data_IF_834856155946
#
_entry.id   IF_834856155946
#
_cell.length_a   1.000
_cell.length_b   1.000
_cell.length_c   1.000
_cell.angle_alpha   90.00
_cell.angle_beta   90.00
_cell.angle_gamma   90.00
#
_symmetry.space_group_name_H-M   'P 1'
#
loop_
_entity.id
_entity.type
_entity.pdbx_description
1 polymer ?
#
# COMPACT_ATOMS: atom_id res chain seq x y z
N UNK A 1 -57.01 -16.30 70.62
CA UNK A 1 -57.85 -15.10 69.11
C UNK A 1 -57.32 -13.99 68.20
N UNK A 2 -56.67 -14.95 67.02
CA UNK A 2 -56.16 -13.73 66.21
C UNK A 2 -57.19 -12.78 65.48
N UNK A 3 -57.00 -11.94 64.67
CA UNK A 3 -56.03 -11.49 63.73
C UNK A 3 -55.78 -10.09 64.24
N UNK A 4 -54.32 -9.94 63.35
CA UNK A 4 -54.57 -9.15 61.72
C UNK A 4 -53.54 -8.39 61.53
N UNK A 5 -52.75 -8.76 60.81
CA UNK A 5 -51.76 -8.33 59.37
C UNK A 5 -52.13 -7.58 57.98
N UNK A 6 -51.76 -6.93 57.43
CA UNK A 6 -51.26 -6.93 56.45
C UNK A 6 -50.02 -5.54 56.46
N UNK A 7 -48.52 -5.71 56.32
CA UNK A 7 -47.26 -5.14 55.35
C UNK A 7 -48.46 -3.69 55.11
N UNK A 8 -46.85 -3.00 53.85
CA UNK A 8 -45.46 -3.23 53.65
C UNK A 8 -44.44 -1.66 54.07
N UNK A 9 -43.12 -2.12 53.48
CA UNK A 9 -42.49 -1.32 53.30
C UNK A 9 -41.69 0.11 53.64
N UNK A 10 -40.42 -0.14 54.29
CA UNK A 10 -38.87 0.65 53.62
C UNK A 10 -37.65 -0.58 53.71
N UNK A 11 -36.98 -0.17 52.26
CA UNK A 11 -36.24 -0.97 52.38
C UNK A 11 -34.74 -0.10 53.39
N UNK A 12 -33.97 -0.79 53.89
CA UNK A 12 -32.91 -0.41 55.06
C UNK A 12 -31.42 -0.30 53.74
N UNK A 13 -30.72 0.64 53.42
CA UNK A 13 -30.01 0.78 52.72
C UNK A 13 -28.70 0.13 53.30
N UNK A 14 -28.19 -0.63 52.45
CA UNK A 14 -26.56 -1.10 52.69
C UNK A 14 -25.67 -0.31 53.33
N UNK A 15 -24.70 0.22 54.41
CA UNK A 15 -23.61 0.30 54.64
C UNK A 15 -22.47 0.18 53.77
N UNK A 16 -21.73 0.87 53.00
CA UNK A 16 -20.73 0.41 52.47
C UNK A 16 -19.29 -0.27 53.38
N UNK A 17 -18.73 -1.49 52.53
CA UNK A 17 -18.07 -1.87 53.78
C UNK A 17 -16.51 -1.43 53.32
N UNK A 18 -15.76 -0.51 54.24
CA UNK A 18 -15.08 0.50 54.85
C UNK A 18 -13.84 -0.81 54.74
N UNK A 19 -12.97 -1.11 53.16
CA UNK A 19 -11.72 -1.74 53.37
C UNK A 19 -11.06 -1.10 53.80
N UNK A 20 -10.49 -1.45 55.10
CA UNK A 20 -9.20 -1.60 56.01
C UNK A 20 -8.30 -1.33 54.98
N UNK A 21 -8.01 -0.49 54.80
CA UNK A 21 -6.06 -0.41 54.32
C UNK A 21 -5.51 -0.53 55.05
N UNK A 22 -5.06 -1.62 55.56
CA UNK A 22 -3.83 -1.46 56.46
C UNK A 22 -2.89 -2.32 55.75
N UNK A 23 -1.60 -2.29 56.05
CA UNK A 23 -0.78 -3.47 54.90
C UNK A 23 -0.51 -3.04 53.59
N UNK A 24 -0.21 -1.80 52.80
CA UNK A 24 0.16 -1.30 51.72
C UNK A 24 1.82 -1.07 51.75
N UNK A 25 2.30 -0.36 52.82
CA UNK A 25 3.51 0.07 53.01
C UNK A 25 4.61 -0.83 53.11
N UNK A 26 4.06 -1.87 53.19
CA UNK A 26 5.22 -3.03 53.60
C UNK A 26 5.70 -3.57 52.66
N UNK A 27 5.02 -3.76 51.74
CA UNK A 27 4.77 -4.54 50.75
C UNK A 27 5.27 -3.88 49.31
N UNK A 28 5.22 -2.54 49.21
CA UNK A 28 5.81 -1.64 48.31
C UNK A 28 7.19 -1.26 48.65
N UNK A 29 7.62 -1.17 49.99
CA UNK A 29 8.62 -1.14 50.23
C UNK A 29 9.59 -2.39 49.47
N UNK A 30 9.02 -3.47 50.21
CA UNK A 30 9.72 -4.79 50.03
C UNK A 30 9.72 -4.91 47.94
N UNK A 31 9.09 -4.46 47.16
CA UNK A 31 9.17 -4.40 45.92
C UNK A 31 10.08 -3.35 45.38
N UNK A 32 10.28 -2.01 45.91
CA UNK A 32 11.48 -1.41 45.64
C UNK A 32 12.77 -2.29 46.03
N UNK A 33 13.09 -2.29 47.22
CA UNK A 33 14.19 -3.04 47.30
C UNK A 33 14.33 -4.20 46.24
N UNK A 34 13.79 -4.93 46.24
CA UNK A 34 13.44 -5.74 44.98
C UNK A 34 14.13 -5.57 43.58
N UNK A 35 13.62 -4.32 43.25
CA UNK A 35 13.83 -3.73 42.19
C UNK A 35 15.25 -2.79 41.98
N UNK A 36 15.62 -2.42 42.65
CA UNK A 36 17.02 -1.67 43.11
C UNK A 36 17.62 -3.02 43.48
N UNK A 37 17.87 -4.43 43.76
CA UNK A 37 18.47 -5.14 43.38
C UNK A 37 18.64 -5.89 42.21
N UNK A 38 17.61 -5.58 41.83
CA UNK A 38 17.70 -6.25 40.26
C UNK A 38 18.33 -4.96 39.10
N UNK A 39 18.15 -3.98 39.61
CA UNK A 39 18.57 -2.93 38.87
C UNK A 39 20.21 -3.04 39.27
N UNK A 40 20.76 -3.14 40.19
CA UNK A 40 22.32 -3.20 40.99
C UNK A 40 22.91 -4.40 39.98
N UNK A 41 21.67 -5.64 40.00
CA UNK A 41 22.95 -6.73 39.53
C UNK A 41 22.69 -6.89 38.19
N UNK A 42 21.82 -6.11 37.29
CA UNK A 42 21.88 -5.62 35.52
C UNK A 42 23.03 -5.04 35.77
N UNK A 43 23.57 -3.95 36.28
CA UNK A 43 24.52 -3.12 36.49
C UNK A 43 25.52 -3.96 35.95
N UNK A 44 25.41 -4.64 37.12
CA UNK A 44 27.09 -5.80 37.37
C UNK A 44 27.12 -6.50 36.71
N UNK A 45 25.87 -7.09 35.88
CA UNK A 45 26.08 -8.11 34.85
C UNK A 45 26.85 -7.01 33.62
N UNK A 46 26.07 -6.08 32.99
CA UNK A 46 26.64 -5.11 32.19
C UNK A 46 28.45 -4.89 32.00
N UNK A 47 28.76 -4.46 33.50
CA UNK A 47 30.59 -4.33 33.35
C UNK A 47 31.18 -5.25 33.65
N UNK A 48 30.90 -6.40 33.67
CA UNK A 48 31.28 -8.12 33.40
C UNK A 48 31.46 -8.74 32.23
N UNK A 49 30.11 -8.27 31.44
CA UNK A 49 30.08 -8.97 30.04
C UNK A 49 31.51 -8.57 29.13
N UNK A 50 31.93 -9.63 28.69
CA UNK A 50 32.98 -9.71 27.95
C UNK A 50 32.70 -8.69 26.29
N UNK A 51 33.34 -7.86 25.60
CA UNK A 51 32.92 -7.06 24.69
C UNK A 51 32.22 -8.05 23.74
N UNK A 52 31.37 -8.00 22.55
CA UNK A 52 30.95 -8.69 21.50
C UNK A 52 31.99 -8.87 20.66
N UNK A 53 32.49 -10.41 20.63
CA UNK A 53 33.30 -10.68 19.16
C UNK A 53 33.54 -9.65 17.69
N UNK A 54 34.57 -9.27 18.06
CA UNK A 54 34.84 -8.21 16.59
C UNK A 54 33.95 -8.99 15.28
N UNK A 55 33.36 -7.83 14.42
CA UNK A 55 33.30 -8.85 13.38
C UNK A 55 34.35 -9.35 12.75
N UNK A 56 34.66 -10.68 11.86
CA UNK A 56 35.50 -11.06 11.13
C UNK A 56 35.59 -10.01 10.13
N UNK A 57 36.29 -8.97 10.07
CA UNK A 57 36.72 -8.11 8.67
C UNK A 57 37.35 -9.50 7.62
N UNK A 58 37.09 -9.67 6.87
CA UNK A 58 37.37 -10.46 5.62
C UNK A 58 38.57 -9.29 5.34
N UNK A 59 39.74 -9.96 5.03
CA UNK A 59 41.07 -9.43 4.80
C UNK A 59 40.89 -8.63 3.53
N UNK A 60 40.47 -7.99 2.89
CA UNK A 60 40.90 -7.26 1.75
C UNK A 60 42.08 -6.66 2.03
N UNK A 61 42.91 -7.31 1.41
CA UNK A 61 44.72 -6.22 1.64
C UNK A 61 44.59 -5.23 0.46
N UNK A 62 44.95 -4.47 1.20
CA UNK A 62 45.08 -3.23 0.39
C UNK A 62 46.51 -2.83 0.73
N UNK A 63 47.32 -3.45 -0.45
CA UNK A 63 48.49 -3.14 -1.06
C UNK A 63 48.66 -1.41 -0.40
N UNK A 64 49.47 -1.08 0.49
CA UNK A 64 49.94 0.49 0.35
C UNK A 64 50.79 1.03 -0.93
N UNK A 65 50.35 1.21 -1.94
CA UNK A 65 51.13 1.96 -2.91
C UNK A 65 51.62 3.22 -2.14
N UNK A 66 52.62 3.54 -1.83
CA UNK A 66 53.67 4.78 -1.77
C UNK A 66 53.26 5.64 -2.53
N UNK A 67 52.85 7.03 -2.50
CA UNK A 67 53.04 8.07 -3.84
C UNK A 67 53.64 8.59 -4.02
N UNK A 68 54.31 8.51 -5.57
CA UNK A 68 55.22 9.15 -5.60
C UNK A 68 54.93 10.76 -5.84
N UNK A 69 56.04 11.44 -5.80
CA UNK A 69 55.85 13.23 -5.90
C UNK A 69 54.92 13.37 -7.12
N UNK A 70 54.55 14.11 -7.58
CA UNK A 70 54.01 15.05 -8.15
C UNK A 70 54.73 15.18 -9.64
N UNK A 71 54.44 14.66 -10.76
CA UNK A 71 54.94 15.39 -12.08
C UNK A 71 54.77 16.70 -12.41
N UNK A 72 55.52 17.36 -13.36
CA UNK A 72 55.33 18.55 -13.83
C UNK A 72 53.12 18.67 -14.93
N UNK A 73 52.43 20.09 -14.88
CA UNK A 73 51.53 19.40 -15.48
C UNK A 73 51.57 19.48 -17.06
N UNK A 74 51.25 18.51 -17.72
CA UNK A 74 51.12 19.10 -19.42
C UNK A 74 50.71 20.17 -20.17
N UNK A 75 51.09 20.96 -20.94
CA UNK A 75 50.48 22.06 -21.77
C UNK A 75 49.00 21.45 -22.01
N UNK A 76 48.37 22.66 -22.10
CA UNK A 76 47.20 22.09 -22.21
C UNK A 76 47.00 21.66 -23.74
N UNK A 77 45.50 20.87 -24.03
CA UNK A 77 45.69 20.29 -25.37
C UNK A 77 44.49 21.22 -26.14
N UNK A 78 44.83 21.37 -27.25
CA UNK A 78 44.26 21.98 -28.41
C UNK A 78 42.79 21.46 -28.04
N UNK A 79 41.57 22.12 -27.90
CA UNK A 79 40.25 21.97 -27.51
C UNK A 79 39.86 21.16 -29.08
N UNK A 80 39.28 20.45 -29.20
CA UNK A 80 38.93 19.59 -30.01
C UNK A 80 37.31 20.46 -30.57
N UNK A 81 37.31 21.10 -31.98
CA UNK A 81 35.99 21.47 -32.44
C UNK A 81 34.68 20.45 -32.47
N UNK A 82 34.03 20.51 -31.52
CA UNK A 82 32.66 19.57 -32.25
C UNK A 82 32.12 20.37 -33.34
N UNK A 83 32.01 19.30 -34.22
CA UNK A 83 31.90 19.10 -35.62
C UNK A 83 30.82 18.26 -34.99
N UNK A 84 29.77 19.11 -35.46
CA UNK A 84 28.34 18.87 -35.03
C UNK A 84 28.12 17.23 -35.99
N UNK A 85 27.30 15.97 -35.35
CA UNK A 85 27.38 15.37 -35.94
C UNK A 85 26.31 15.38 -37.12
N UNK A 86 26.30 15.14 -38.62
CA UNK A 86 25.21 15.72 -39.49
C UNK A 86 23.95 14.90 -39.04
N UNK A 87 22.69 15.52 -39.13
CA UNK A 87 21.46 15.05 -38.87
C UNK A 87 21.26 13.32 -39.44
N UNK A 88 19.90 13.18 -38.89
CA UNK A 88 20.33 11.36 -39.33
C UNK A 88 19.21 11.76 -40.01
N UNK A 89 20.02 10.90 -41.65
CA UNK A 89 19.44 10.74 -42.94
C UNK A 89 17.92 9.81 -42.64
N UNK A 90 16.69 10.28 -42.37
CA UNK A 90 15.51 10.26 -43.00
C UNK A 90 15.34 9.92 -43.93
N UNK A 91 14.86 8.67 -44.58
CA UNK A 91 14.38 8.53 -46.20
C UNK A 91 13.23 9.29 -45.97
N UNK A 92 13.31 10.70 -46.63
CA UNK A 92 12.25 11.34 -46.96
C UNK A 92 10.63 10.54 -46.98
N UNK A 93 9.66 10.52 -45.87
CA UNK A 93 8.33 10.06 -46.77
C UNK A 93 7.91 10.19 -48.16
N UNK A 94 7.66 9.20 -48.62
CA UNK A 94 7.08 9.71 -49.75
C UNK A 94 5.66 10.37 -49.81
N UNK A 95 5.73 11.67 -50.37
CA UNK A 95 4.94 13.02 -50.20
C UNK A 95 3.06 12.07 -51.08
N UNK A 96 2.36 11.72 -49.74
CA UNK A 96 1.41 11.64 -50.52
C UNK A 96 0.91 12.49 -51.41
N UNK A 97 0.07 12.66 -52.93
CA UNK A 97 -0.09 13.57 -53.38
C UNK A 97 -1.22 14.49 -52.64
N UNK A 98 -1.49 15.73 -52.81
CA UNK A 98 -2.82 16.24 -52.79
C UNK A 98 -4.09 16.25 -52.97
N UNK A 99 -5.10 15.25 -51.36
CA UNK A 99 -6.05 15.26 -52.06
C UNK A 99 -6.51 16.60 -51.98
N UNK A 100 -7.10 16.80 -53.44
CA UNK A 100 -7.68 17.99 -53.71
C UNK A 100 -9.06 17.31 -53.60
N UNK A 101 -9.25 18.77 -52.08
CA UNK A 101 -10.92 18.57 -51.84
C UNK A 101 -11.96 19.51 -52.66
N UNK A 102 -12.65 19.09 -53.38
CA UNK A 102 -13.63 20.07 -54.40
C UNK A 102 -14.48 21.23 -53.49
N UNK A 103 -13.89 22.32 -53.64
CA UNK A 103 -14.77 23.72 -53.12
C UNK A 103 -15.97 23.13 -53.85
N UNK A 104 -16.67 22.64 -52.97
CA UNK A 104 -18.15 22.78 -53.30
C UNK A 104 -18.75 23.88 -52.83
N UNK A 105 -18.97 24.63 -53.93
CA UNK A 105 -19.86 25.85 -53.96
C UNK A 105 -20.81 25.98 -54.15
N UNK A 106 -21.41 26.87 -53.02
CA UNK A 106 -23.27 26.33 -53.11
C UNK A 106 -23.82 26.33 -53.98
N UNK A 107 -24.81 25.58 -54.11
CA UNK A 107 -25.89 25.51 -54.76
C UNK A 107 -26.92 26.66 -55.26
N UNK A 108 -27.51 26.96 -56.23
CA UNK A 108 -27.97 28.10 -56.55
C UNK A 108 -29.55 27.78 -55.88
N UNK A 109 -30.18 28.72 -55.10
CA UNK A 109 -31.93 29.26 -55.41
C UNK A 109 -32.54 28.12 -55.68
N UNK A 110 -33.00 27.24 -55.32
CA UNK A 110 -34.29 26.37 -55.98
C UNK A 110 -35.56 26.67 -55.16
N UNK A 111 -36.24 27.47 -55.91
CA UNK A 111 -37.73 27.95 -55.78
C UNK A 111 -38.28 26.71 -55.30
N UNK A 112 -38.75 26.29 -54.06
CA UNK A 112 -39.89 25.74 -53.76
C UNK A 112 -41.12 25.36 -54.08
N UNK A 113 -40.97 23.74 -54.80
CA UNK A 113 -42.65 23.67 -55.13
C UNK A 113 -43.94 24.27 -54.38
N UNK A 114 -45.19 24.40 -54.77
CA UNK A 114 -46.03 24.64 -53.45
C UNK A 114 -46.45 23.37 -52.53
N UNK A 115 -46.69 23.75 -51.16
CA UNK A 115 -47.31 22.94 -50.23
C UNK A 115 -48.48 22.16 -50.42
N UNK A 116 -48.91 20.77 -50.36
CA UNK A 116 -50.29 20.70 -50.46
C UNK A 116 -50.45 20.58 -48.95
N UNK A 117 -51.76 20.85 -48.75
CA UNK A 117 -52.48 20.65 -47.35
C UNK A 117 -52.56 19.62 -46.32
N UNK A 118 -52.84 19.20 -45.37
CA UNK A 118 -52.09 18.38 -44.61
C UNK A 118 -52.94 16.90 -44.57
N UNK A 119 -52.71 16.06 -44.83
CA UNK A 119 -53.54 14.43 -44.77
C UNK A 119 -53.49 13.99 -43.28
N UNK A 120 -54.67 14.18 -42.47
CA UNK A 120 -54.45 13.50 -41.34
C UNK A 120 -54.33 11.93 -41.15
N UNK A 121 -53.37 11.67 -40.39
CA UNK A 121 -53.22 10.08 -40.24
C UNK A 121 -54.17 9.76 -39.26
N UNK A 122 -54.84 8.53 -39.71
CA UNK A 122 -56.18 7.93 -38.53
C UNK A 122 -55.11 7.26 -37.10
N UNK A 123 -55.64 7.27 -36.06
CA UNK A 123 -55.10 7.24 -34.93
C UNK A 123 -54.41 5.36 -34.52
N UNK A 124 -53.57 5.14 -33.97
CA UNK A 124 -53.64 3.92 -33.79
C UNK A 124 -53.90 2.55 -32.86
N UNK A 125 -54.26 1.52 -32.67
CA UNK A 125 -55.20 0.89 -31.69
C UNK A 125 -54.45 0.57 -29.91
N UNK A 126 -55.08 0.21 -29.22
CA UNK A 126 -54.63 -0.06 -28.17
C UNK A 126 -54.09 -1.33 -27.88
N UNK A 127 -54.37 -2.09 -27.07
CA UNK A 127 -53.06 -1.86 -26.28
C UNK A 127 -52.33 -3.58 -25.84
N UNK A 128 -51.21 -3.59 -25.61
CA UNK A 128 -50.29 -4.47 -24.74
C UNK A 128 -49.24 -4.38 -24.04
N UNK A 129 -49.90 -4.43 -22.54
CA UNK A 129 -48.97 -4.18 -21.03
C UNK A 129 -47.97 -5.27 -21.30
N UNK A 130 -46.43 -5.03 -21.18
CA UNK A 130 -45.48 -6.06 -20.59
C UNK A 130 -44.72 -5.23 -19.61
N UNK A 131 -44.39 -5.66 -18.29
CA UNK A 131 -43.72 -4.80 -17.12
C UNK A 131 -42.21 -4.05 -17.57
N UNK A 132 -42.25 -2.78 -16.89
CA UNK A 132 -41.28 -1.97 -16.85
C UNK A 132 -39.69 -2.92 -16.48
N UNK A 133 -38.84 -2.96 -17.83
CA UNK A 133 -37.56 -3.67 -17.03
C UNK A 133 -36.75 -2.30 -15.92
N UNK A 134 -36.42 -2.66 -14.88
CA UNK A 134 -35.59 -2.04 -13.73
C UNK A 134 -34.60 -0.96 -14.75
N UNK A 135 -34.48 0.59 -13.87
CA UNK A 135 -33.81 1.05 -14.34
C UNK A 135 -32.38 1.07 -13.79
N UNK A 136 -31.71 0.81 -14.74
CA UNK A 136 -29.81 1.04 -14.61
C UNK A 136 -29.85 1.77 -13.52
N UNK A 137 -28.88 0.85 -12.59
CA UNK A 137 -28.65 1.15 -11.63
C UNK A 137 -27.33 1.97 -11.92
N UNK A 138 -27.25 2.86 -11.46
CA UNK A 138 -25.70 3.56 -11.30
C UNK A 138 -25.22 2.76 -10.39
N UNK A 139 -24.07 1.89 -10.94
CA UNK A 139 -23.07 1.73 -10.54
C UNK A 139 -22.15 2.77 -10.21
N UNK A 140 -22.06 2.84 -8.58
CA UNK A 140 -20.81 3.31 -7.82
C UNK A 140 -19.84 2.62 -8.32
N UNK A 141 -18.09 3.33 -8.98
CA UNK A 141 -17.16 2.56 -8.49
C UNK A 141 -16.85 1.06 -7.49
N UNK A 142 -16.41 0.09 -7.98
CA UNK A 142 -16.19 -0.54 -7.11
C UNK A 142 -15.37 -0.01 -5.96
N UNK A 143 -15.58 -0.37 -4.85
CA UNK A 143 -15.13 0.69 -3.11
C UNK A 143 -13.78 -0.64 -3.00
N UNK A 144 -12.82 -0.55 -3.59
CA UNK A 144 -11.22 -1.12 -3.68
C UNK A 144 -10.71 -1.76 -1.78
N UNK A 145 -11.59 -0.34 -0.59
CA UNK A 145 -11.93 -0.84 0.55
C UNK A 145 -13.06 -0.75 0.97
N UNK A 146 -13.30 -1.40 1.67
CA UNK A 146 -14.66 -2.22 2.68
C UNK A 146 -13.70 -1.96 4.38
N UNK A 147 -14.67 -1.66 4.89
CA UNK A 147 -14.49 -2.12 6.27
C UNK A 147 -14.42 -3.66 6.67
N UNK A 148 -13.71 -4.46 7.15
CA UNK A 148 -13.23 -5.99 6.77
C UNK A 148 -15.05 -6.74 6.97
N UNK A 149 -15.79 -6.69 6.38
CA UNK A 149 -16.81 -7.62 6.38
C UNK A 149 -16.28 -8.97 5.69
N UNK A 150 -17.30 -9.96 6.32
CA UNK A 150 -16.97 -11.57 6.04
C UNK A 150 -17.19 -11.52 4.43
N UNK A 151 -16.40 -10.71 3.71
CA UNK A 151 -16.46 -11.05 2.38
C UNK A 151 -15.11 -11.87 1.31
N UNK A 152 -15.56 -12.80 1.20
CA UNK A 152 -14.41 -13.81 0.57
C UNK A 152 -13.24 -13.30 -0.36
N UNK A 153 -13.70 -12.21 -1.20
CA UNK A 153 -13.36 -11.52 -2.06
C UNK A 153 -12.31 -10.53 -1.99
N UNK A 154 -11.93 -10.37 -0.63
CA UNK A 154 -10.99 -9.07 -0.05
C UNK A 154 -9.92 -10.00 0.82
N UNK A 155 -9.51 -10.89 0.19
CA UNK A 155 -8.65 -11.17 1.37
C UNK A 155 -7.22 -10.75 1.70
N UNK A 156 -7.19 -9.86 1.19
CA UNK A 156 -5.58 -8.99 1.70
C UNK A 156 -6.36 -7.86 2.98
N UNK A 157 -5.58 -7.71 3.88
CA UNK A 157 -5.54 -7.10 5.25
C UNK A 157 -4.90 -5.96 5.62
N UNK A 158 -4.93 -4.67 5.55
CA UNK A 158 -4.60 -3.53 5.90
C UNK A 158 -4.74 -2.74 7.00
N UNK A 159 -3.79 -2.75 7.89
CA UNK A 159 -4.49 -1.77 9.10
C UNK A 159 -3.42 -0.39 8.42
N UNK A 160 -4.53 0.63 8.74
CA UNK A 160 -4.04 2.03 8.06
C UNK A 160 -3.54 2.84 9.23
N UNK A 161 -2.50 3.55 9.13
CA UNK A 161 -2.05 4.28 10.72
C UNK A 161 -2.20 5.88 9.74
N UNK A 162 -2.04 6.39 10.95
CA UNK A 162 -1.86 8.14 10.68
C UNK A 162 -0.69 8.77 11.09
N UNK A 163 0.59 9.08 10.44
CA UNK A 163 1.57 9.37 10.77
C UNK A 163 1.94 10.88 10.98
N UNK A 164 3.55 11.03 11.32
CA UNK A 164 3.52 12.46 11.54
C UNK A 164 4.42 13.00 10.45
N UNK A 165 3.96 14.18 10.32
CA UNK A 165 4.36 15.40 9.34
C UNK A 165 6.10 14.75 9.36
N UNK A 166 6.39 14.93 7.85
CA UNK A 166 7.60 14.62 7.79
C UNK A 166 8.45 13.91 8.03
N UNK A 167 7.11 12.49 8.02
CA UNK A 167 7.41 10.77 8.56
C UNK A 167 8.54 10.54 6.70
N UNK A 168 9.63 10.12 6.97
CA UNK A 168 10.21 9.44 5.77
C UNK A 168 10.66 8.20 5.78
N UNK A 169 9.76 7.13 6.08
CA UNK A 169 9.75 6.00 6.21
C UNK A 169 8.90 4.83 7.05
N UNK A 170 8.57 3.77 6.48
CA UNK A 170 7.82 2.88 6.92
C UNK A 170 8.03 2.25 8.71
N UNK A 171 9.31 2.66 8.97
CA UNK A 171 9.53 2.46 10.66
C UNK A 171 8.77 3.33 11.26
N UNK A 172 8.30 4.04 11.35
CA UNK A 172 7.15 5.12 12.00
C UNK A 172 5.86 4.48 12.59
N UNK A 173 5.64 3.48 11.84
CA UNK A 173 4.15 2.84 12.16
C UNK A 173 4.79 1.97 13.33
N UNK A 174 5.95 1.25 13.83
CA UNK A 174 6.12 0.99 14.76
C UNK A 174 5.76 1.48 16.07
N UNK A 175 5.55 2.76 16.18
CA UNK A 175 5.68 3.68 17.23
C UNK A 175 4.08 3.89 17.20
N UNK A 176 3.38 3.59 16.51
CA UNK A 176 1.99 4.02 16.09
C UNK A 176 0.89 2.71 16.48
N UNK A 177 -0.50 3.30 16.94
CA UNK A 177 -1.20 2.18 16.87
C UNK A 177 -2.26 2.64 15.32
N UNK A 178 -2.81 1.58 14.82
CA UNK A 178 -3.77 1.47 13.43
C UNK A 178 -4.81 2.68 13.95
N UNK A 179 -5.08 3.15 13.24
CA UNK A 179 -6.62 4.13 13.21
C UNK A 179 -7.83 3.49 12.89
N UNK A 180 -7.80 2.49 11.91
CA UNK A 180 -8.92 1.58 11.33
C UNK A 180 -7.98 0.31 10.57
N UNK A 181 -8.91 -0.83 10.30
CA UNK A 181 -8.84 -2.07 9.20
C UNK A 181 -9.45 -2.19 8.12
N UNK A 182 -8.94 -2.22 7.12
CA UNK A 182 -9.51 -2.18 5.89
C UNK A 182 -8.88 -3.08 5.33
N UNK A 183 -10.02 -3.68 4.06
CA UNK A 183 -9.77 -4.97 3.13
C UNK A 183 -9.72 -4.68 1.56
N UNK A 184 -8.59 -5.23 0.96
CA UNK A 184 -8.16 -5.19 -0.57
C UNK A 184 -8.46 -6.51 -1.38
N UNK A 185 -8.78 -6.23 -2.42
CA UNK A 185 -9.16 -7.63 -3.52
C UNK A 185 -7.36 -7.25 -4.26
N UNK A 186 -6.90 -6.15 -4.62
CA UNK A 186 -5.65 -6.59 -4.73
C UNK A 186 -4.09 -5.19 -4.55
N UNK A 187 -3.31 -5.15 -4.37
CA UNK A 187 -2.79 -4.41 -4.57
C UNK A 187 -1.94 -3.84 -5.75
N UNK A 188 -3.03 -3.52 -6.89
CA UNK A 188 -2.60 -2.60 -8.06
C UNK A 188 -3.26 -1.26 -8.41
N UNK A 189 -2.72 -0.37 -7.09
CA UNK A 189 -2.69 1.24 -6.96
C UNK A 189 -1.60 1.48 -8.26
N UNK A 190 -2.05 1.84 -9.24
CA UNK A 190 -1.27 2.25 -10.46
C UNK A 190 -0.77 3.91 -10.26
N UNK A 191 0.89 4.72 -10.49
CA UNK A 191 0.60 5.74 -10.48
C UNK A 191 -0.69 6.81 -10.87
N UNK A 192 -0.65 7.62 -9.51
CA UNK A 192 -1.92 8.73 -10.08
C UNK A 192 -1.30 9.76 -9.21
N UNK A 193 -2.47 10.87 -9.22
CA UNK A 193 -2.56 11.62 -8.36
C UNK A 193 -2.56 11.49 -6.96
N UNK A 194 -1.56 11.85 -6.17
CA UNK A 194 -2.18 11.94 -4.41
C UNK A 194 -3.73 12.44 -4.35
N UNK A 195 -4.05 13.45 -4.51
CA UNK A 195 -4.69 14.16 -4.30
C UNK A 195 -6.48 12.89 -4.41
N UNK A 196 -6.34 12.25 -5.22
CA UNK A 196 -7.37 11.23 -5.37
C UNK A 196 -7.12 10.54 -4.10
N UNK A 197 -6.10 10.67 -3.69
CA UNK A 197 -5.86 9.62 -2.45
C UNK A 197 -5.42 8.38 -2.50
N UNK A 198 -5.32 7.41 -1.61
CA UNK A 198 -5.51 5.86 -1.89
C UNK A 198 -6.60 5.27 -1.87
N UNK A 199 -7.20 4.19 -2.91
CA UNK A 199 -8.51 4.25 -3.21
C UNK A 199 -9.01 3.66 -1.79
N UNK A 200 -10.56 3.98 -1.82
CA UNK A 200 -11.21 3.88 -0.22
C UNK A 200 -10.32 4.42 1.29
N UNK A 201 -9.51 5.08 0.91
CA UNK A 201 -9.42 5.74 2.31
C UNK A 201 -9.50 7.30 2.21
N UNK A 202 -9.98 8.56 2.88
CA UNK A 202 -10.27 9.56 3.31
C UNK A 202 -8.99 10.16 3.45
N UNK A 203 -7.74 9.65 2.61
CA UNK A 203 -6.20 10.03 3.29
C UNK A 203 -5.74 10.18 1.95
N UNK A 204 -4.61 11.51 1.59
CA UNK A 204 -3.80 11.84 0.63
C UNK A 204 -1.94 11.33 0.93
N UNK A 205 -2.18 12.04 2.08
CA UNK A 205 -0.40 12.33 2.56
C UNK A 205 -0.30 11.92 4.20
N UNK A 206 0.86 11.51 4.75
CA UNK A 206 1.32 11.15 5.54
C UNK A 206 0.37 10.05 6.32
N UNK A 207 0.20 9.00 5.51
CA UNK A 207 -0.69 7.66 6.01
C UNK A 207 0.10 6.36 5.94
N UNK A 208 0.36 5.36 6.54
CA UNK A 208 1.13 4.28 6.13
C UNK A 208 -0.40 3.15 6.36
N UNK A 209 -0.08 1.98 5.57
CA UNK A 209 -0.62 0.80 5.60
C UNK A 209 0.55 -0.66 6.03
N UNK A 210 0.23 -1.22 7.05
CA UNK A 210 0.56 -2.88 6.93
C UNK A 210 -0.56 -3.67 6.20
N UNK A 211 -0.07 -3.88 5.46
CA UNK A 211 -1.13 -4.86 4.65
C UNK A 211 -0.25 -6.56 4.96
N UNK A 212 -1.45 -7.54 4.83
CA UNK A 212 -1.02 -8.67 5.47
C UNK A 212 -1.41 -9.64 4.33
N UNK A 213 -1.55 -10.66 3.97
CA UNK A 213 -2.30 -11.70 2.85
C UNK A 213 -1.23 -13.09 3.31
N UNK A 214 -1.99 -14.30 2.91
CA UNK A 214 -1.46 -15.57 2.38
C UNK A 214 -1.21 -15.48 0.79
N UNK A 215 -0.36 -16.05 -0.14
CA UNK A 215 0.08 -16.51 -1.09
C UNK A 215 -0.24 -18.25 -1.12
N UNK A 216 -1.24 -18.95 -2.01
CA UNK A 216 -1.34 -20.44 -1.78
C UNK A 216 0.01 -20.49 -2.86
N UNK A 217 0.94 -21.09 -2.42
CA UNK A 217 1.54 -21.29 -3.97
C UNK A 217 1.41 -22.84 -4.38
N UNK A 218 1.36 -23.55 -5.85
CA UNK A 218 0.76 -24.91 -6.56
C UNK A 218 2.02 -25.36 -5.51
N UNK A 219 3.20 -25.07 -6.59
CA UNK A 219 4.67 -26.38 -6.06
C UNK A 219 6.12 -25.18 -5.87
N UNK A 220 6.65 -25.89 -5.62
CA UNK A 220 8.18 -24.75 -5.10
C UNK A 220 8.84 -24.24 -6.45
N UNK A 221 8.46 -23.14 -6.25
CA UNK A 221 9.24 -22.16 -7.88
C UNK A 221 10.01 -21.13 -7.06
N UNK A 222 11.07 -20.79 -8.25
CA UNK A 222 11.54 -19.40 -8.26
C UNK A 222 11.00 -18.41 -9.02
N UNK A 223 10.63 -16.96 -8.68
CA UNK A 223 10.20 -16.05 -9.01
C UNK A 223 10.66 -14.96 -9.24
N UNK A 224 10.60 -13.45 -9.94
CA UNK A 224 11.07 -12.85 -9.54
C UNK A 224 9.65 -12.01 -9.13
N UNK A 225 9.82 -11.01 -7.94
CA UNK A 225 9.03 -9.95 -8.01
C UNK A 225 9.51 -9.09 -7.72
N UNK A 226 8.51 -7.69 -8.11
CA UNK A 226 8.14 -6.70 -8.05
C UNK A 226 7.18 -5.73 -7.38
N UNK A 227 8.01 -4.91 -6.12
CA UNK A 227 7.11 -4.01 -5.76
C UNK A 227 7.13 -2.45 -6.28
N UNK A 228 6.43 -2.26 -6.58
CA UNK A 228 6.32 -0.31 -7.16
C UNK A 228 5.65 0.75 -5.74
N UNK A 229 6.08 1.64 -5.75
CA UNK A 229 5.89 2.30 -4.47
C UNK A 229 6.23 4.08 -4.94
N UNK A 230 5.09 4.70 -4.91
CA UNK A 230 5.17 5.98 -4.54
C UNK A 230 4.46 6.46 -2.55
N UNK A 231 4.74 6.55 -2.17
CA UNK A 231 6.38 6.80 -1.83
C UNK A 231 6.97 5.65 -1.04
N UNK A 232 7.62 5.16 -0.18
CA UNK A 232 7.56 3.84 0.03
C UNK A 232 7.36 3.20 1.23
N UNK A 233 8.20 1.47 0.45
CA UNK A 233 7.56 0.17 0.71
C UNK A 233 8.18 -1.11 1.28
N UNK A 234 7.73 -1.72 1.68
CA UNK A 234 8.80 -2.99 2.06
C UNK A 234 8.28 -3.96 2.09
N UNK A 235 8.59 -5.05 1.36
CA UNK A 235 7.80 -5.82 1.16
C UNK A 235 8.72 -7.61 2.04
N UNK A 236 8.11 -8.24 2.64
CA UNK A 236 8.48 -9.36 3.70
C UNK A 236 7.43 -10.28 3.53
N UNK A 237 8.11 -11.38 2.90
CA UNK A 237 7.66 -13.03 2.71
C UNK A 237 8.42 -13.63 3.93
N UNK A 238 7.80 -14.76 4.19
CA UNK A 238 7.84 -15.40 5.76
C UNK A 238 8.50 -14.56 6.72
N UNK A 239 8.24 -13.53 7.05
CA UNK A 239 9.12 -12.47 7.76
C UNK A 239 10.41 -12.29 7.62
N UNK A 240 10.86 -12.63 6.05
CA UNK A 240 11.87 -12.08 5.62
C UNK A 240 12.00 -11.12 4.69
N UNK A 241 12.30 -10.05 4.82
CA UNK A 241 12.64 -8.92 4.01
C UNK A 241 13.32 -8.96 2.74
N UNK A 242 12.21 -8.98 1.51
CA UNK A 242 12.88 -9.27 0.11
C UNK A 242 13.18 -8.12 -0.83
N UNK A 243 12.15 -7.42 -0.76
CA UNK A 243 12.55 -5.69 -1.18
C UNK A 243 12.18 -4.59 -0.36
N UNK A 244 13.17 -3.50 -0.17
CA UNK A 244 13.37 -2.25 0.86
C UNK A 244 13.79 -1.39 -0.63
N UNK A 245 12.29 -0.67 -1.23
CA UNK A 245 11.66 0.32 -1.46
C UNK A 245 11.54 1.86 -0.99
N UNK A 246 12.09 1.51 0.58
CA UNK A 246 11.46 2.70 1.72
C UNK A 246 12.33 4.13 1.43
N UNK A 247 11.86 4.74 1.98
CA UNK A 247 11.95 6.46 1.85
C UNK A 247 10.99 7.05 0.81
N UNK A 248 11.39 8.89 0.76
CA UNK A 248 10.73 9.51 0.04
C UNK A 248 11.47 9.24 -1.56
N UNK A 249 10.21 8.97 -2.46
CA UNK A 249 10.43 9.03 -4.00
C UNK A 249 9.39 8.77 -4.73
N UNK A 250 9.39 9.30 -5.64
CA UNK A 250 8.15 9.41 -6.88
C UNK A 250 8.83 7.35 -7.29
N UNK A 251 6.91 7.53 -7.81
CA UNK A 251 6.72 5.66 -7.97
C UNK A 251 8.00 5.19 -8.90
N UNK A 252 8.48 4.21 -8.36
CA UNK A 252 9.82 3.50 -9.11
C UNK A 252 9.27 2.13 -8.67
N UNK A 253 9.90 1.02 -9.36
CA UNK A 253 10.07 -0.04 -8.90
C UNK A 253 10.90 -0.88 -8.59
N UNK A 254 10.81 -1.51 -7.58
CA UNK A 254 12.08 -2.25 -7.17
C UNK A 254 12.10 -4.00 -7.35
N UNK A 255 12.46 -4.81 -7.85
CA UNK A 255 12.67 -6.36 -8.06
C UNK A 255 13.56 -7.35 -7.62
N UNK A 256 13.09 -8.82 -7.36
CA UNK A 256 14.01 -9.44 -6.74
C UNK A 256 13.67 -10.79 -6.88
N UNK A 257 14.47 -11.71 -6.71
CA UNK A 257 13.98 -12.87 -7.17
C UNK A 257 14.04 -13.92 -6.26
N UNK A 258 13.44 -14.51 -5.93
CA UNK A 258 13.03 -14.92 -4.59
C UNK A 258 12.31 -16.92 -4.82
N UNK A 259 12.64 -17.79 -3.77
CA UNK A 259 12.48 -19.23 -3.96
C UNK A 259 11.04 -19.17 -3.34
N UNK A 260 10.43 -19.52 -3.31
CA UNK A 260 8.56 -19.59 -2.76
C UNK A 260 8.68 -21.46 -2.77
N UNK A 261 8.39 -21.64 -1.76
CA UNK A 261 8.06 -23.20 -1.56
C UNK A 261 6.27 -23.13 -1.78
N UNK A 262 6.00 -24.50 -2.00
CA UNK A 262 4.77 -25.20 -2.46
C UNK A 262 3.78 -24.34 -0.62
N UNK A 263 2.83 -24.28 -0.97
CA UNK A 263 1.83 -24.31 0.07
C UNK A 263 2.08 -22.51 0.81
N UNK A 264 0.85 -22.55 1.96
CA UNK A 264 0.27 -20.84 2.08
C UNK A 264 2.21 -20.01 2.41
N UNK A 265 2.06 -19.22 1.64
CA UNK A 265 3.66 -18.57 1.87
C UNK A 265 2.87 -16.73 2.78
N UNK A 266 3.41 -16.57 3.67
CA UNK A 266 3.00 -15.03 4.27
C UNK A 266 3.22 -14.60 3.72
N UNK A 267 2.62 -12.95 3.03
CA UNK A 267 3.28 -11.73 2.39
C UNK A 267 2.61 -11.27 3.22
N UNK A 268 3.45 -9.38 3.68
CA UNK A 268 3.16 -8.26 4.19
C UNK A 268 3.91 -7.44 4.10
N UNK A 269 3.65 -6.20 3.29
CA UNK A 269 3.66 -5.29 2.72
C UNK A 269 3.26 -3.63 3.41
N UNK A 270 4.62 -3.45 3.97
CA UNK A 270 4.61 -1.92 4.30
C UNK A 270 4.75 -1.08 3.64
N UNK A 271 3.91 0.24 3.50
CA UNK A 271 3.71 0.93 2.78
C UNK A 271 3.82 2.57 3.03
N UNK A 272 3.84 3.89 3.64
CA UNK A 272 3.80 4.65 3.53
C UNK A 272 3.84 5.64 2.41
N UNK A 273 2.74 6.38 2.56
CA UNK A 273 2.86 7.97 1.50
C UNK A 273 3.17 9.08 2.25
N UNK A 274 4.19 10.09 1.92
CA UNK A 274 5.08 11.11 2.27
C UNK A 274 4.28 12.34 1.66
N UNK A 275 5.22 13.07 1.60
CA UNK A 275 4.71 14.46 1.02
C UNK A 275 5.08 14.16 -0.68
N UNK A 276 4.12 14.78 -2.10
CA UNK A 276 4.19 14.68 -3.46
C UNK A 276 3.07 14.97 -4.31
N UNK A 277 3.38 14.44 -5.24
CA UNK A 277 1.99 14.72 -6.06
C UNK A 277 2.02 13.53 -6.75
N UNK A 278 2.57 12.47 -6.25
CA UNK A 278 2.69 11.17 -6.88
C UNK A 278 2.03 10.16 -5.94
N UNK A 279 0.88 8.89 -6.32
CA UNK A 279 0.81 7.82 -5.27
C UNK A 279 1.36 6.34 -6.26
N UNK A 280 1.17 5.58 -5.58
CA UNK A 280 1.56 4.63 -6.24
C UNK A 280 2.01 3.32 -5.32
N UNK A 281 1.16 1.84 -5.48
CA UNK A 281 1.27 0.93 -4.73
C UNK A 281 1.03 -0.27 -5.49
N UNK A 282 1.78 -1.36 -6.11
CA UNK A 282 1.91 -2.50 -6.85
C UNK A 282 2.60 -3.50 -6.44
N UNK A 283 2.27 -4.61 -6.25
CA UNK A 283 2.74 -5.94 -6.29
C UNK A 283 2.78 -6.56 -7.13
N UNK A 284 3.82 -7.15 -8.21
CA UNK A 284 3.43 -7.86 -9.35
C UNK A 284 4.43 -8.98 -9.39
N UNK A 285 4.68 -9.88 -10.24
CA UNK A 285 5.56 -10.89 -10.05
C UNK A 285 5.76 -11.67 -11.59
N UNK A 286 6.49 -12.50 -11.57
CA UNK A 286 6.89 -12.79 -13.12
C UNK A 286 7.39 -14.18 -12.72
N UNK A 287 7.13 -15.72 -13.21
CA UNK A 287 7.37 -17.05 -13.43
C UNK A 287 8.53 -16.56 -14.19
N UNK A 288 9.37 -17.35 -13.99
CA UNK A 288 11.00 -17.79 -14.75
C UNK A 288 11.24 -18.13 -16.46
N UNK A 289 9.95 -18.49 -17.03
CA UNK A 289 9.49 -18.82 -18.36
C UNK A 289 8.29 -17.31 -18.39
N UNK A 290 7.98 -16.30 -17.68
CA UNK A 290 7.70 -15.52 -18.43
C UNK A 290 7.73 -14.26 -18.72
N UNK A 291 7.46 -13.76 -19.57
CA UNK A 291 7.19 -12.12 -20.03
C UNK A 291 7.37 -11.51 -19.53
N UNK A 292 6.21 -10.89 -18.43
CA UNK A 292 5.86 -9.55 -18.64
C UNK A 292 5.32 -10.09 -16.53
N UNK A 293 5.71 -8.63 -16.00
CA UNK A 293 5.04 -9.09 -14.37
C UNK A 293 3.66 -8.53 -14.58
N UNK A 294 2.75 -9.77 -13.77
CA UNK A 294 1.56 -10.18 -13.61
C UNK A 294 1.44 -9.73 -12.44
N UNK A 295 0.37 -8.80 -11.67
CA UNK A 295 -0.58 -9.24 -10.21
C UNK A 295 -0.53 -10.52 -9.99
N UNK A 296 -0.58 -10.67 -8.47
CA UNK A 296 -0.52 -12.23 -7.90
C UNK A 296 -2.10 -12.55 -8.25
N UNK A 297 -2.58 -13.52 -8.99
CA UNK A 297 -4.19 -13.99 -9.41
C UNK A 297 -4.86 -13.92 -7.45
N UNK A 298 -5.63 -13.74 -7.84
CA UNK A 298 -6.81 -13.76 -6.75
C UNK A 298 -7.02 -14.82 -6.20
N UNK A 299 -7.27 -15.79 -7.18
CA UNK A 299 -7.60 -16.95 -6.66
C UNK A 299 -6.37 -18.15 -5.60
N UNK A 300 -4.78 -17.10 -5.62
CA UNK A 300 -4.05 -17.81 -4.86
C UNK A 300 -3.90 -16.97 -3.58
N UNK A 301 -4.56 -15.57 -3.45
CA UNK A 301 -4.51 -15.09 -2.57
C UNK A 301 -5.69 -15.49 -1.24
N UNK A 302 -5.16 -15.23 0.04
CA UNK A 302 -5.82 -16.13 1.14
C UNK A 302 -5.97 -14.76 2.40
N UNK A 303 -6.45 -15.15 3.42
CA UNK A 303 -6.28 -14.34 4.59
C UNK A 303 -5.08 -14.51 5.03
N UNK A 304 -4.64 -13.47 5.66
CA UNK A 304 -3.26 -13.69 6.68
C UNK A 304 -3.90 -14.77 7.47
N UNK A 305 -3.25 -15.40 8.31
CA UNK A 305 -3.05 -16.22 9.40
C UNK A 305 -4.15 -15.03 10.54
N UNK A 306 -5.49 -15.32 11.36
CA UNK A 306 -5.82 -14.80 12.68
C UNK A 306 -4.68 -14.67 13.43
N UNK A 307 -4.74 -13.22 13.56
CA UNK A 307 -3.28 -12.64 14.49
C UNK A 307 -3.88 -13.79 16.08
N UNK A 308 -2.57 -14.75 16.17
CA UNK A 308 -2.48 -15.27 17.57
C UNK A 308 -2.80 -14.11 18.52
N UNK A 309 -4.15 -14.01 19.36
CA UNK A 309 -4.13 -12.94 20.04
C UNK A 309 -2.92 -12.55 20.77
N UNK A 310 -2.57 -11.05 20.45
CA UNK A 310 -1.44 -10.99 21.07
C UNK A 310 -1.40 -11.22 23.31
N UNK A 311 -0.21 -11.91 22.93
CA UNK A 311 -0.55 -12.32 24.20
C UNK A 311 -0.31 -11.24 25.14
N UNK A 312 -0.58 -11.51 26.19
CA UNK A 312 -1.02 -9.98 27.34
C UNK A 312 0.68 -9.63 27.70
#
# INVERSE_FOLDING_TARGET
MNPTSPEPDKPVEPQPLRWQRRHSGYALTVAVIIHILLLAAVLSWRAKAPPPPKPRGSAVSIVEGKQPPAAPEPPPLPTPKLTEPPPPNMPLMPELPPIETPKVEPPPKVVPPPVPPPVVAPPPPPPVVVAAAPAASSAEPPKLFEECADSPDRPIVAEVYRLRNGTTSVSEMRRRKPIKTVCLAQLDITPRDHRDGFPGLDMNEWFGLDIRFTVNMPQDITMDVMLLSDDGAILTIDDVEVINNDGIHAASPLMETVKLAKGPRNFRVRYFQGPGFGLALMLGWKKPDGKDYQYIPRRLLGRPPAAAAAAP
#
